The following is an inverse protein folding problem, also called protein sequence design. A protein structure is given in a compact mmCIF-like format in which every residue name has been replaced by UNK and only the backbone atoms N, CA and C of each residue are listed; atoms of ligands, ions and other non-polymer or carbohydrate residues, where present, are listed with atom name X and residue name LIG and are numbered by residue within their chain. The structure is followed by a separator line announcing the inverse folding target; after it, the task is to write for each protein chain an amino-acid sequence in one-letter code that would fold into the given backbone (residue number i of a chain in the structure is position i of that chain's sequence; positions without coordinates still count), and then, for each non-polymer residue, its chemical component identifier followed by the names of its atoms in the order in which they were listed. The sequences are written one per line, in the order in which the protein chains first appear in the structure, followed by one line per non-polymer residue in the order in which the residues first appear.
data_IF_734586589572
#
_entry.id   IF_734586589572
#
_cell.length_a   1.000
_cell.length_b   1.000
_cell.length_c   1.000
_cell.angle_alpha   90.00
_cell.angle_beta   90.00
_cell.angle_gamma   90.00
#
_symmetry.space_group_name_H-M   'P 1'
#
loop_
_entity.id
_entity.type
_entity.pdbx_description
1 polymer ?
#
# COMPACT_ATOMS: atom_id res chain seq x y z
N UNK A 1 -80.23 -1.50 -4.77
CA UNK A 1 -79.25 -0.04 -3.88
C UNK A 1 -77.85 -0.76 -4.09
N UNK A 2 -77.28 -0.58 -4.96
CA UNK A 2 -76.08 0.41 -4.85
C UNK A 2 -74.90 0.25 -4.16
N UNK A 3 -73.53 0.34 -4.26
CA UNK A 3 -72.94 0.62 -5.49
C UNK A 3 -71.46 0.24 -5.69
N UNK A 4 -71.07 0.24 -6.98
CA UNK A 4 -69.57 0.00 -6.89
C UNK A 4 -68.59 0.72 -5.96
N UNK A 5 -67.48 0.10 -5.92
CA UNK A 5 -65.76 0.73 -6.20
C UNK A 5 -64.76 -0.03 -6.48
N UNK A 6 -63.82 0.48 -7.27
CA UNK A 6 -62.78 0.05 -8.34
C UNK A 6 -61.74 -0.02 -7.11
N UNK A 7 -60.95 -1.17 -7.14
CA UNK A 7 -59.79 -0.95 -6.55
C UNK A 7 -58.40 -1.80 -7.21
N UNK A 8 -57.69 -0.65 -8.38
CA UNK A 8 -56.93 -0.97 -9.23
C UNK A 8 -55.78 -1.69 -8.61
N UNK A 9 -55.31 -2.65 -9.11
CA UNK A 9 -54.03 -3.16 -8.53
C UNK A 9 -53.36 -2.17 -9.31
N UNK A 10 -51.75 -2.23 -8.76
CA UNK A 10 -50.13 -1.14 -8.99
C UNK A 10 -50.19 -1.94 -10.11
N UNK A 11 -49.33 -1.86 -10.92
CA UNK A 11 -48.51 -2.47 -12.20
C UNK A 11 -47.53 -2.90 -11.86
N UNK A 12 -46.79 -4.13 -12.22
CA UNK A 12 -45.50 -4.86 -11.13
C UNK A 12 -44.63 -3.77 -11.60
N UNK A 13 -44.30 -4.04 -10.85
CA UNK A 13 -42.67 -3.44 -10.67
C UNK A 13 -41.47 -4.03 -11.74
N UNK A 14 -41.15 -2.64 -12.77
CA UNK A 14 -40.23 -3.56 -13.79
C UNK A 14 -38.54 -3.05 -13.22
N UNK A 15 -37.93 -4.46 -13.05
CA UNK A 15 -36.97 -4.91 -12.57
C UNK A 15 -35.87 -3.83 -13.42
N UNK A 16 -34.80 -3.17 -12.93
CA UNK A 16 -33.97 -2.11 -13.73
C UNK A 16 -32.97 -3.06 -13.80
N UNK A 17 -32.66 -4.34 -13.23
CA UNK A 17 -31.53 -4.62 -13.60
C UNK A 17 -31.38 -5.97 -14.65
N UNK A 18 -31.92 -5.70 -15.81
CA UNK A 18 -32.41 -6.65 -16.69
C UNK A 18 -31.30 -6.22 -17.66
N UNK A 19 -30.09 -6.97 -18.06
CA UNK A 19 -29.30 -7.04 -19.13
C UNK A 19 -30.27 -7.18 -20.38
N UNK A 20 -29.77 -6.02 -21.47
CA UNK A 20 -30.08 -6.70 -22.73
C UNK A 20 -29.16 -7.84 -22.91
N UNK A 21 -29.90 -8.89 -23.97
CA UNK A 21 -29.07 -10.18 -24.44
C UNK A 21 -28.54 -9.46 -25.51
N UNK A 22 -27.17 -9.73 -26.11
CA UNK A 22 -26.53 -9.28 -26.95
C UNK A 22 -27.18 -10.57 -28.00
N UNK A 23 -27.87 -10.13 -29.12
CA UNK A 23 -28.28 -10.95 -30.20
C UNK A 23 -27.00 -11.67 -30.80
N UNK A 24 -26.67 -12.44 -31.12
CA UNK A 24 -26.11 -13.78 -32.07
C UNK A 24 -26.67 -13.03 -33.03
N UNK A 25 -25.59 -12.94 -33.94
CA UNK A 25 -25.60 -12.59 -35.62
C UNK A 25 -24.71 -13.49 -36.02
N UNK A 26 -25.05 -15.22 -36.46
CA UNK A 26 -23.98 -15.79 -37.25
C UNK A 26 -23.98 -15.18 -38.63
N UNK A 27 -22.76 -15.48 -38.83
CA UNK A 27 -22.78 -14.72 -40.25
C UNK A 27 -21.19 -15.90 -40.77
N UNK A 28 -21.93 -16.93 -41.55
CA UNK A 28 -20.52 -18.27 -41.76
C UNK A 28 -20.71 -16.90 -43.67
N UNK A 29 -19.02 -16.87 -43.81
CA UNK A 29 -18.42 -17.45 -44.99
C UNK A 29 -17.04 -17.66 -45.16
N UNK A 30 -16.70 -18.79 -45.59
CA UNK A 30 -15.28 -19.18 -46.33
C UNK A 30 -14.64 -18.60 -46.94
N UNK A 31 -13.07 -18.66 -46.71
CA UNK A 31 -12.53 -18.31 -48.23
C UNK A 31 -11.03 -18.60 -47.82
N UNK A 32 -10.01 -19.28 -48.00
CA UNK A 32 -8.40 -18.89 -47.95
C UNK A 32 -7.51 -18.26 -49.21
N UNK A 33 -7.14 -17.13 -48.68
CA UNK A 33 -6.53 -16.50 -49.84
C UNK A 33 -5.22 -15.78 -49.37
N UNK A 34 -3.76 -16.53 -50.50
CA UNK A 34 -2.45 -16.20 -50.17
C UNK A 34 -1.85 -15.29 -49.51
N UNK A 35 -0.55 -14.99 -48.81
CA UNK A 35 0.01 -14.79 -48.92
C UNK A 35 0.75 -13.57 -49.60
N UNK A 36 1.36 -12.41 -49.49
CA UNK A 36 2.59 -11.72 -49.61
C UNK A 36 2.04 -9.78 -49.46
N UNK A 37 2.66 -9.50 -48.21
CA UNK A 37 2.76 -8.36 -48.39
C UNK A 37 3.37 -7.75 -47.46
N UNK A 38 4.35 -7.10 -48.18
CA UNK A 38 5.78 -6.40 -47.89
C UNK A 38 6.22 -6.09 -46.05
N UNK A 39 7.17 -5.96 -45.43
CA UNK A 39 7.63 -5.21 -44.43
C UNK A 39 7.74 -4.00 -44.90
N UNK A 40 6.42 -3.28 -44.04
CA UNK A 40 6.50 -1.60 -43.47
C UNK A 40 6.53 -1.84 -42.15
N UNK A 41 6.98 -2.08 -41.15
CA UNK A 41 6.35 -1.77 -39.52
C UNK A 41 7.10 -0.16 -39.32
N UNK A 42 6.36 0.31 -39.72
CA UNK A 42 5.79 1.41 -39.61
C UNK A 42 6.11 2.19 -38.20
N UNK A 43 6.93 2.45 -37.44
CA UNK A 43 6.65 3.57 -36.61
C UNK A 43 5.38 3.84 -36.02
N UNK A 44 4.24 3.54 -35.75
CA UNK A 44 3.16 4.04 -35.30
C UNK A 44 3.39 5.03 -33.72
N UNK A 45 4.47 5.64 -34.02
CA UNK A 45 3.97 6.86 -32.59
C UNK A 45 2.95 6.70 -32.49
N UNK A 46 2.26 6.81 -31.73
CA UNK A 46 0.63 7.18 -31.29
C UNK A 46 0.57 8.78 -31.57
N UNK A 47 -0.12 9.36 -32.50
CA UNK A 47 0.37 10.66 -32.64
C UNK A 47 -1.41 11.40 -31.55
N UNK A 48 -0.59 12.02 -30.70
CA UNK A 48 -1.68 12.45 -30.00
C UNK A 48 -2.84 12.85 -30.82
N UNK A 49 -4.15 12.83 -29.68
CA UNK A 49 -5.20 12.74 -30.38
C UNK A 49 -5.30 14.12 -30.51
N UNK A 50 -5.51 14.89 -31.83
CA UNK A 50 -5.73 16.48 -32.08
C UNK A 50 -6.62 16.90 -30.99
N UNK A 51 -6.29 17.67 -29.47
CA UNK A 51 -6.62 18.09 -28.66
C UNK A 51 -6.61 19.38 -29.43
N UNK A 52 -8.46 20.26 -29.40
CA UNK A 52 -8.59 21.86 -29.79
C UNK A 52 -7.68 22.34 -29.09
N UNK A 53 -6.40 23.12 -29.60
CA UNK A 53 -5.65 23.98 -28.68
C UNK A 53 -6.51 25.07 -27.79
N UNK A 54 -8.03 25.65 -27.45
CA UNK A 54 -8.60 25.66 -26.92
C UNK A 54 -8.73 25.35 -25.09
N UNK A 55 -8.79 24.18 -25.45
CA UNK A 55 -8.29 22.92 -24.26
C UNK A 55 -7.33 22.39 -23.79
N UNK A 56 -6.31 22.76 -24.62
CA UNK A 56 -4.74 23.01 -24.23
C UNK A 56 -4.46 22.94 -22.80
N UNK A 57 -3.99 22.68 -22.02
CA UNK A 57 -3.53 23.16 -20.76
C UNK A 57 -2.59 24.13 -20.97
N UNK A 58 -2.30 24.77 -21.11
CA UNK A 58 -1.32 26.17 -20.83
C UNK A 58 -0.08 25.57 -20.17
N UNK A 59 -0.06 24.49 -19.03
CA UNK A 59 1.00 24.02 -18.62
C UNK A 59 1.13 22.89 -19.01
N UNK A 60 0.82 21.99 -20.10
CA UNK A 60 0.69 20.91 -21.00
C UNK A 60 0.70 20.06 -19.93
N UNK A 61 0.83 18.40 -20.31
CA UNK A 61 0.24 16.98 -19.60
C UNK A 61 1.36 17.13 -18.27
N UNK A 62 0.93 17.14 -17.06
CA UNK A 62 2.07 17.14 -15.95
C UNK A 62 2.21 15.45 -16.11
N UNK A 63 3.41 15.54 -16.32
CA UNK A 63 4.28 14.04 -16.02
C UNK A 63 4.04 13.54 -14.20
N UNK A 64 3.52 12.78 -14.14
CA UNK A 64 3.39 12.35 -13.02
C UNK A 64 4.55 11.56 -12.31
N UNK A 65 5.56 11.34 -13.40
CA UNK A 65 7.02 10.64 -12.79
C UNK A 65 7.68 11.96 -12.32
N UNK A 66 8.01 12.68 -13.30
CA UNK A 66 8.70 14.29 -13.17
C UNK A 66 7.69 15.16 -11.66
N UNK A 67 7.15 14.71 -11.32
CA UNK A 67 6.15 15.38 -10.25
C UNK A 67 6.55 14.25 -8.84
N UNK A 68 6.73 13.27 -9.28
CA UNK A 68 7.06 12.03 -8.09
C UNK A 68 8.54 12.20 -7.91
N UNK A 69 9.23 12.55 -9.03
CA UNK A 69 10.71 12.84 -8.56
C UNK A 69 11.53 13.71 -7.88
N UNK A 70 10.35 15.09 -7.96
CA UNK A 70 11.14 16.63 -7.62
C UNK A 70 10.47 16.30 -6.28
N UNK A 71 9.40 15.57 -5.72
CA UNK A 71 9.05 15.51 -4.81
C UNK A 71 8.94 14.27 -3.67
N UNK A 72 10.24 13.77 -4.11
CA UNK A 72 10.17 12.46 -3.57
C UNK A 72 11.38 12.71 -2.10
N UNK A 73 11.64 14.02 -1.79
CA UNK A 73 11.97 14.08 -0.68
C UNK A 73 10.75 14.52 0.18
N UNK A 74 9.62 14.37 0.22
CA UNK A 74 8.53 14.74 0.82
C UNK A 74 8.05 13.85 1.48
N UNK A 75 8.23 12.62 1.08
CA UNK A 75 8.28 11.07 1.65
C UNK A 75 9.54 10.65 2.51
N UNK A 76 10.20 11.01 2.13
CA UNK A 76 11.62 11.01 2.73
C UNK A 76 11.91 12.12 4.30
N UNK A 77 11.18 12.98 3.96
CA UNK A 77 10.89 14.31 5.49
C UNK A 77 9.77 13.82 6.22
N UNK A 78 8.73 13.01 5.48
CA UNK A 78 7.12 12.52 6.80
C UNK A 78 7.78 11.12 7.04
N UNK A 79 9.21 9.97 6.38
CA UNK A 79 9.77 8.63 7.14
C UNK A 79 10.70 9.02 8.19
N UNK A 80 11.41 10.18 7.87
CA UNK A 80 12.06 10.70 9.08
C UNK A 80 11.72 10.92 9.97
N UNK A 81 10.32 12.02 9.87
CA UNK A 81 9.86 12.31 11.05
C UNK A 81 8.71 11.12 11.62
N UNK A 82 8.54 10.46 11.09
CA UNK A 82 7.66 8.77 11.48
C UNK A 82 8.82 8.04 12.41
N UNK A 83 10.33 8.49 12.16
CA UNK A 83 11.69 7.58 12.92
C UNK A 83 11.51 8.39 14.06
N UNK A 84 11.94 9.86 14.30
CA UNK A 84 11.94 10.65 15.28
C UNK A 84 10.83 10.26 16.24
N UNK A 85 9.52 10.39 15.68
CA UNK A 85 8.17 10.26 16.26
C UNK A 85 8.39 8.94 17.01
N UNK A 86 8.79 8.21 16.51
CA UNK A 86 8.80 6.81 17.32
C UNK A 86 9.87 6.49 18.35
N UNK A 87 10.77 7.45 18.06
CA UNK A 87 12.06 7.68 18.86
C UNK A 87 10.85 7.97 20.38
N UNK A 88 11.22 9.36 19.80
CA UNK A 88 10.25 10.58 21.12
C UNK A 88 9.31 9.63 22.10
N UNK A 89 8.50 8.64 21.40
CA UNK A 89 7.41 7.66 22.00
C UNK A 89 8.21 7.11 23.05
N UNK A 90 9.35 6.37 22.11
CA UNK A 90 9.90 5.19 23.27
C UNK A 90 10.10 6.55 23.95
N UNK A 91 11.07 7.35 24.28
CA UNK A 91 11.70 8.23 25.30
C UNK A 91 10.77 8.49 26.42
N UNK A 92 9.53 9.12 25.80
CA UNK A 92 8.47 8.79 26.32
C UNK A 92 7.85 8.09 27.45
N UNK A 93 7.73 6.96 26.95
CA UNK A 93 7.27 5.68 27.57
C UNK A 93 8.26 5.38 28.68
N UNK A 94 9.59 5.36 28.84
CA UNK A 94 11.17 5.40 29.56
C UNK A 94 10.73 6.30 30.61
N UNK A 95 10.41 7.19 30.82
CA UNK A 95 10.41 8.59 31.47
C UNK A 95 8.98 8.41 32.19
N UNK A 96 7.62 8.17 31.42
CA UNK A 96 6.86 7.85 32.58
C UNK A 96 6.56 6.59 32.92
N UNK A 97 7.17 5.38 32.41
CA UNK A 97 7.91 4.28 33.22
C UNK A 97 8.63 4.25 34.57
N UNK A 98 9.32 5.27 34.50
CA UNK A 98 9.98 5.73 35.88
C UNK A 98 9.10 6.66 36.62
N UNK A 99 8.56 7.37 36.41
CA UNK A 99 7.65 8.33 37.13
C UNK A 99 6.57 7.41 38.22
N UNK A 100 5.87 6.12 37.32
CA UNK A 100 5.49 5.44 37.69
C UNK A 100 5.74 4.87 39.02
N UNK A 101 6.95 4.02 38.83
CA UNK A 101 7.96 3.48 39.65
C UNK A 101 8.14 4.32 40.69
N UNK A 102 8.37 5.62 40.96
CA UNK A 102 8.54 6.24 41.84
C UNK A 102 7.66 6.74 42.56
N UNK A 103 6.47 7.00 41.82
CA UNK A 103 4.88 6.94 42.75
C UNK A 103 4.78 5.93 43.46
N UNK A 104 5.02 4.67 43.29
CA UNK A 104 4.74 3.26 43.56
C UNK A 104 5.89 3.02 45.05
N UNK A 105 6.67 3.74 44.79
CA UNK A 105 7.81 3.53 46.36
C UNK A 105 8.76 2.72 45.90
N UNK A 106 8.65 2.00 44.56
CA UNK A 106 10.13 1.08 44.37
C UNK A 106 11.15 1.84 44.29
N UNK A 107 12.22 1.14 44.98
CA UNK A 107 13.79 1.59 45.23
C UNK A 107 14.35 1.81 44.25
N UNK A 108 14.94 3.21 43.47
CA UNK A 108 15.26 3.58 41.96
C UNK A 108 16.65 3.64 42.07
N UNK A 109 17.38 3.42 42.82
CA UNK A 109 19.07 3.18 42.78
C UNK A 109 19.28 1.56 41.97
N UNK A 110 18.15 0.55 41.59
CA UNK A 110 18.20 -0.52 41.34
C UNK A 110 17.64 -0.64 39.98
N UNK A 111 17.15 0.93 40.04
CA UNK A 111 16.71 1.57 38.11
C UNK A 111 16.98 2.82 38.26
N UNK A 112 18.57 2.76 38.14
CA UNK A 112 19.41 4.50 37.42
C UNK A 112 19.75 3.57 35.95
N UNK A 113 18.48 4.22 35.38
CA UNK A 113 18.47 3.86 33.49
C UNK A 113 19.28 5.03 33.28
N UNK A 114 20.00 5.63 33.79
CA UNK A 114 21.43 6.88 32.92
C UNK A 114 22.10 5.91 32.40
N UNK A 115 22.47 4.77 32.34
CA UNK A 115 23.78 3.86 31.26
C UNK A 115 22.60 3.48 30.26
N UNK A 116 21.69 2.33 30.82
CA UNK A 116 20.53 2.15 29.81
C UNK A 116 19.92 3.19 28.88
N UNK A 117 19.77 4.41 29.11
CA UNK A 117 19.17 5.34 28.58
C UNK A 117 20.12 6.21 27.79
N UNK A 118 21.82 5.87 27.99
CA UNK A 118 22.90 6.70 27.14
C UNK A 118 22.81 5.65 25.90
N UNK A 119 22.86 4.07 26.20
CA UNK A 119 23.06 3.11 25.26
C UNK A 119 22.28 3.15 24.67
N UNK A 120 20.98 3.09 24.85
CA UNK A 120 19.66 2.74 23.92
C UNK A 120 19.32 4.22 23.02
N UNK A 121 19.43 5.41 23.77
CA UNK A 121 18.95 6.42 22.61
C UNK A 121 20.19 7.45 22.40
N UNK A 122 21.34 7.48 23.11
CA UNK A 122 22.61 7.85 22.66
C UNK A 122 22.65 9.10 23.49
N UNK A 123 23.99 9.90 22.90
CA UNK A 123 24.46 11.12 23.40
C UNK A 123 23.34 12.02 22.84
N UNK A 124 23.24 12.32 21.64
CA UNK A 124 21.53 13.68 21.27
C UNK A 124 20.43 13.43 21.78
N UNK A 125 20.46 12.46 22.58
CA UNK A 125 18.98 12.47 22.98
C UNK A 125 19.03 12.74 24.38
N UNK A 126 20.26 12.93 25.69
CA UNK A 126 19.94 12.72 26.81
C UNK A 126 19.32 14.48 27.35
N UNK A 127 20.03 15.47 26.71
CA UNK A 127 18.95 16.78 26.61
C UNK A 127 17.40 17.00 27.01
N UNK A 128 16.70 16.39 25.99
CA UNK A 128 15.57 16.25 25.63
C UNK A 128 14.78 14.89 26.66
N UNK A 129 15.47 13.58 26.96
CA UNK A 129 15.35 13.06 28.22
C UNK A 129 14.98 13.58 29.35
N UNK A 130 16.40 14.92 29.49
CA UNK A 130 16.29 15.79 30.76
C UNK A 130 15.14 16.45 30.47
N UNK A 131 14.99 17.34 29.49
CA UNK A 131 14.00 18.37 29.64
C UNK A 131 12.55 17.50 30.11
N UNK A 132 12.20 16.30 29.75
CA UNK A 132 11.22 15.32 29.82
C UNK A 132 10.83 15.30 31.57
N UNK A 133 12.00 14.25 32.22
CA UNK A 133 12.09 14.89 33.37
C UNK A 133 11.56 15.18 34.35
N UNK A 134 11.46 16.67 33.76
CA UNK A 134 11.42 17.88 34.21
C UNK A 134 9.95 18.22 34.41
N UNK A 135 9.40 17.88 33.23
CA UNK A 135 7.61 18.08 32.47
C UNK A 135 7.18 17.32 33.25
N UNK A 136 5.74 17.78 33.99
CA UNK A 136 4.83 16.64 35.35
C UNK A 136 4.74 15.99 34.34
N UNK A 137 4.30 14.14 34.88
CA UNK A 137 3.26 13.34 33.97
C UNK A 137 1.94 13.51 32.54
N UNK A 138 1.44 13.81 33.38
CA UNK A 138 -0.17 14.51 32.65
C UNK A 138 0.34 15.10 31.47
N UNK A 139 1.22 16.02 31.25
CA UNK A 139 1.42 16.76 29.58
C UNK A 139 2.31 15.29 29.43
N UNK A 140 3.51 14.56 29.35
CA UNK A 140 3.90 13.23 28.81
C UNK A 140 3.03 12.45 28.44
N UNK A 141 1.90 12.29 29.04
CA UNK A 141 0.61 11.22 28.70
C UNK A 141 0.16 11.72 27.67
N UNK A 142 -0.18 13.12 27.60
CA UNK A 142 -1.47 13.72 26.65
C UNK A 142 -0.08 14.20 25.24
N UNK A 143 0.86 13.73 25.01
CA UNK A 143 1.66 14.17 24.37
C UNK A 143 1.76 12.65 23.87
N UNK A 144 2.25 11.26 24.49
CA UNK A 144 2.36 10.35 24.16
C UNK A 144 0.95 9.53 23.18
N UNK A 145 0.04 10.22 23.39
CA UNK A 145 -1.04 9.47 23.11
C UNK A 145 -1.26 10.68 21.79
N UNK A 146 -1.11 11.82 21.55
CA UNK A 146 -1.23 12.67 20.34
C UNK A 146 -0.04 11.84 19.71
N UNK A 147 1.12 11.61 19.67
CA UNK A 147 1.94 10.93 19.03
C UNK A 147 1.73 9.37 18.50
N UNK A 148 1.24 8.81 19.22
CA UNK A 148 0.72 7.64 19.02
C UNK A 148 -0.35 7.32 18.05
N UNK A 149 -1.41 8.25 18.30
CA UNK A 149 -2.27 8.80 17.20
C UNK A 149 -1.91 9.35 16.09
N UNK A 150 -0.72 10.17 16.03
CA UNK A 150 -0.13 10.07 14.53
C UNK A 150 0.94 9.48 14.18
N UNK A 151 1.27 8.48 14.71
CA UNK A 151 2.02 7.37 14.44
C UNK A 151 1.51 5.86 13.69
N UNK A 152 -0.16 6.12 13.93
CA UNK A 152 -0.94 5.25 13.57
C UNK A 152 -1.60 5.48 12.49
N UNK A 153 -1.84 6.60 12.04
CA UNK A 153 -2.11 7.15 11.00
C UNK A 153 -1.02 7.68 9.69
N UNK A 154 -0.10 7.75 10.10
CA UNK A 154 0.76 7.49 9.14
C UNK A 154 0.92 5.88 8.28
N UNK A 155 1.32 5.42 9.43
CA UNK A 155 1.01 3.60 9.43
C UNK A 155 -0.79 3.18 8.49
N UNK A 156 -1.55 3.41 8.60
CA UNK A 156 -2.61 3.10 8.17
C UNK A 156 -2.27 4.47 6.66
N UNK A 157 -2.13 5.20 6.44
CA UNK A 157 -1.78 5.91 4.94
C UNK A 157 -0.60 5.28 4.08
N UNK A 158 0.55 4.92 4.49
CA UNK A 158 1.53 4.32 3.87
C UNK A 158 1.06 2.50 3.79
N UNK A 159 0.66 2.24 4.49
CA UNK A 159 0.15 0.41 4.52
C UNK A 159 -0.18 0.32 2.89
N UNK A 160 -1.14 1.04 1.96
CA UNK A 160 -1.68 0.72 1.16
C UNK A 160 -0.57 1.31 -0.46
N UNK A 161 0.22 2.08 -0.02
CA UNK A 161 1.24 2.00 -0.90
C UNK A 161 2.29 1.52 -1.03
N UNK A 162 2.50 1.01 0.13
CA UNK A 162 3.37 -0.42 0.48
C UNK A 162 3.02 -1.73 -0.20
N UNK A 163 1.58 -1.76 0.12
CA UNK A 163 1.30 -3.46 -0.83
C UNK A 163 1.43 -2.81 -2.29
N UNK A 164 0.80 -2.33 -2.83
CA UNK A 164 0.84 -1.93 -4.04
C UNK A 164 2.18 -1.70 -4.88
N UNK A 165 3.36 -1.27 -3.86
CA UNK A 165 5.01 -0.88 -4.56
C UNK A 165 5.22 -2.83 -4.45
N UNK A 166 4.82 -3.90 -3.03
CA UNK A 166 5.06 -4.88 -3.53
C UNK A 166 4.96 -5.76 -4.47
N UNK A 167 3.37 -5.54 -4.94
CA UNK A 167 3.06 -6.28 -5.88
C UNK A 167 3.28 -5.81 -6.78
N UNK A 168 4.00 -4.59 -7.29
CA UNK A 168 4.55 -4.41 -8.58
C UNK A 168 5.99 -4.48 -8.86
N UNK A 169 6.71 -5.08 -7.92
CA UNK A 169 7.86 -5.13 -7.56
C UNK A 169 7.82 -6.80 -7.63
N UNK A 170 6.88 -7.64 -7.02
CA UNK A 170 6.74 -8.87 -7.71
C UNK A 170 6.61 -9.39 -8.90
N UNK A 171 5.40 -8.16 -9.19
CA UNK A 171 5.44 -8.73 -10.70
C UNK A 171 6.38 -7.82 -11.96
N UNK A 172 7.35 -7.31 -11.68
CA UNK A 172 8.18 -6.72 -12.24
C UNK A 172 8.95 -7.82 -12.23
N UNK A 173 9.46 -8.34 -10.49
CA UNK A 173 10.89 -9.71 -10.84
C UNK A 173 10.06 -11.19 -12.01
N UNK A 174 8.87 -11.23 -11.79
CA UNK A 174 8.49 -12.41 -13.10
C UNK A 174 9.01 -12.06 -14.26
N UNK A 175 8.45 -10.84 -14.64
CA UNK A 175 8.57 -10.20 -15.81
C UNK A 175 10.57 -9.93 -16.15
N UNK A 176 11.00 -9.93 -15.68
CA UNK A 176 12.71 -9.69 -15.77
C UNK A 176 12.84 -11.18 -15.99
N UNK A 177 12.76 -12.02 -14.81
CA UNK A 177 13.12 -13.92 -15.12
C UNK A 177 12.25 -14.16 -16.54
N UNK A 178 11.35 -13.96 -17.08
CA UNK A 178 10.95 -14.09 -18.52
C UNK A 178 11.39 -13.69 -19.86
N UNK A 179 12.17 -12.63 -19.20
CA UNK A 179 12.72 -11.86 -20.24
C UNK A 179 14.51 -12.20 -20.52
N UNK A 180 14.59 -12.76 -19.53
CA UNK A 180 16.04 -13.03 -19.07
C UNK A 180 15.64 -14.60 -19.90
N UNK A 181 14.58 -15.80 -19.23
CA UNK A 181 14.33 -16.88 -20.02
C UNK A 181 14.45 -16.77 -21.83
N UNK A 182 13.94 -15.66 -22.51
CA UNK A 182 13.69 -15.63 -23.50
C UNK A 182 14.77 -15.06 -24.22
N UNK A 183 16.20 -14.13 -23.56
CA UNK A 183 17.04 -14.09 -24.08
C UNK A 183 18.17 -14.97 -23.94
N UNK A 184 18.14 -16.19 -23.17
CA UNK A 184 18.75 -17.04 -22.98
C UNK A 184 18.52 -18.24 -24.14
N UNK A 185 17.19 -17.81 -24.88
CA UNK A 185 16.83 -18.93 -25.97
C UNK A 185 15.98 -20.22 -25.52
N UNK A 186 15.84 -19.89 -24.03
CA UNK A 186 14.72 -21.06 -23.58
C UNK A 186 13.22 -21.03 -24.16
N UNK A 187 12.60 -19.56 -24.24
CA UNK A 187 11.52 -19.50 -24.81
C UNK A 187 11.49 -18.40 -25.93
N UNK A 188 10.54 -18.69 -27.09
CA UNK A 188 10.58 -17.63 -27.98
C UNK A 188 10.09 -16.76 -27.97
N UNK A 189 9.50 -16.37 -27.02
CA UNK A 189 8.72 -15.20 -26.35
C UNK A 189 8.37 -14.87 -25.20
N UNK A 190 8.56 -13.61 -24.89
CA UNK A 190 8.15 -13.16 -23.36
C UNK A 190 6.51 -13.27 -23.12
N UNK A 191 6.25 -14.00 -22.10
CA UNK A 191 5.16 -14.65 -21.23
C UNK A 191 5.02 -13.22 -20.02
N UNK A 192 3.37 -12.87 -20.50
CA UNK A 192 2.88 -11.66 -19.36
C UNK A 192 2.16 -12.35 -18.25
N UNK A 193 2.90 -12.11 -17.17
CA UNK A 193 2.16 -12.69 -15.94
C UNK A 193 0.40 -12.33 -15.72
N UNK A 194 -0.25 -14.09 -15.75
CA UNK A 194 -1.76 -13.68 -15.43
C UNK A 194 -1.89 -12.84 -13.82
N UNK A 195 -2.94 -12.42 -13.67
CA UNK A 195 -3.42 -11.61 -12.43
C UNK A 195 -3.27 -13.32 -11.14
N UNK A 196 -3.67 -14.45 -11.87
CA UNK A 196 -3.38 -15.10 -10.74
C UNK A 196 -2.07 -15.54 -10.49
N UNK A 197 -1.35 -15.82 -10.83
CA UNK A 197 0.26 -16.10 -10.88
C UNK A 197 0.99 -15.40 -9.71
N UNK A 198 0.53 -13.19 -10.61
CA UNK A 198 0.84 -12.43 -9.67
C UNK A 198 0.38 -12.66 -8.21
N UNK A 199 -0.73 -12.59 -7.92
CA UNK A 199 -1.08 -13.53 -6.77
C UNK A 199 -0.48 -14.47 -5.95
N UNK A 200 -0.34 -15.56 -6.26
CA UNK A 200 0.13 -16.67 -6.34
C UNK A 200 1.83 -16.53 -5.72
N UNK A 201 2.58 -15.84 -6.45
CA UNK A 201 3.67 -15.14 -6.57
C UNK A 201 4.03 -14.08 -4.72
N UNK A 202 2.88 -13.40 -4.65
CA UNK A 202 2.68 -12.12 -3.81
C UNK A 202 2.68 -13.22 -2.42
N UNK A 203 2.04 -13.77 -2.31
CA UNK A 203 1.74 -14.87 -1.48
C UNK A 203 2.79 -15.61 -1.26
N UNK A 204 3.46 -16.38 -2.05
CA UNK A 204 5.14 -17.09 -1.67
C UNK A 204 5.74 -16.04 -1.22
N UNK A 205 5.85 -14.27 -1.76
CA UNK A 205 6.20 -13.91 -0.88
C UNK A 205 6.19 -13.32 0.49
N UNK A 206 5.09 -14.04 1.02
CA UNK A 206 4.44 -12.97 1.99
C UNK A 206 4.71 -13.89 3.09
N UNK A 207 4.79 -15.31 2.58
CA UNK A 207 5.72 -16.81 3.51
C UNK A 207 7.22 -16.62 3.56
N UNK A 208 7.87 -16.34 2.36
CA UNK A 208 9.37 -16.41 2.45
C UNK A 208 9.77 -15.32 3.30
N UNK A 209 8.89 -13.87 3.73
CA UNK A 209 9.21 -12.34 4.69
C UNK A 209 9.31 -12.88 5.65
N UNK A 210 7.50 -13.86 6.14
CA UNK A 210 7.47 -14.22 7.79
C UNK A 210 8.43 -15.29 8.04
N UNK A 211 8.94 -16.29 7.25
CA UNK A 211 8.95 -17.22 7.85
C UNK A 211 11.60 -16.59 7.98
N UNK A 212 11.25 -15.50 7.18
CA UNK A 212 12.70 -14.56 7.37
C UNK A 212 13.07 -13.84 8.84
N UNK A 213 11.70 -13.37 8.96
CA UNK A 213 11.55 -12.58 10.27
C UNK A 213 11.01 -13.27 11.44
N UNK A 214 10.83 -14.46 11.72
CA UNK A 214 9.99 -14.96 12.82
C UNK A 214 10.23 -16.83 12.48
N UNK A 215 10.72 -16.56 11.25
CA UNK A 215 10.68 -18.55 10.99
C UNK A 215 9.67 -19.07 11.15
N UNK A 216 9.42 -20.15 11.40
CA UNK A 216 7.89 -21.09 11.56
C UNK A 216 6.68 -20.72 12.15
N UNK A 217 7.16 -20.16 13.45
CA UNK A 217 6.40 -19.49 14.34
C UNK A 217 5.31 -18.45 13.84
N UNK A 218 6.17 -17.52 13.23
CA UNK A 218 5.71 -16.28 12.49
C UNK A 218 4.67 -16.57 11.46
N UNK A 219 5.01 -17.70 10.32
CA UNK A 219 4.16 -18.75 9.74
C UNK A 219 2.91 -19.04 10.05
N UNK A 220 3.42 -20.12 11.08
CA UNK A 220 1.94 -20.98 11.68
C UNK A 220 0.85 -19.52 12.17
N UNK A 221 1.89 -18.50 12.71
CA UNK A 221 0.15 -17.58 13.52
C UNK A 221 -0.09 -16.73 12.17
N UNK A 222 0.77 -16.82 11.32
CA UNK A 222 -0.52 -15.79 9.82
C UNK A 222 -1.45 -17.32 9.59
N UNK A 223 -1.21 -18.32 9.68
CA UNK A 223 -2.06 -19.22 8.80
C UNK A 223 -3.04 -19.91 9.79
N UNK A 224 -2.81 -19.65 11.00
CA UNK A 224 -4.21 -19.02 12.09
C UNK A 224 -4.86 -18.58 12.08
N UNK A 225 -4.36 -17.59 12.03
CA UNK A 225 -5.12 -15.97 11.81
C UNK A 225 -6.01 -16.00 10.68
N UNK A 226 -5.51 -16.60 9.46
CA UNK A 226 -6.06 -16.68 8.10
C UNK A 226 -7.17 -17.88 7.90
N UNK A 227 -7.12 -18.85 8.57
CA UNK A 227 -8.31 -19.89 9.09
C UNK A 227 -8.87 -19.17 9.94
N UNK A 228 -9.16 -18.49 10.89
CA UNK A 228 -10.05 -17.81 11.86
C UNK A 228 -11.35 -16.60 11.30
N UNK A 229 -10.27 -16.37 9.93
CA UNK A 229 -11.33 -15.37 9.02
C UNK A 229 -12.45 -15.75 8.35
#
# INVERSE_FOLDING_TARGET
MSDDDDGGAPPPAQDAHRRPRRGSSHGSSAGPSSRVAAQQQQQQQQRPARVDPRFDSMFGRVDARRVEQNYAFLREAEAQEEVQRRLRIRCLKCVLRRSELEDAGEDLDEYDLSDYEREVFGEDHQRDLWQMKRTPPPHLYAELEQLQRASQLYTAKTRDATVKDRRSRVKQALMKKEVASVKAGVKAKPYFPKKAEVKRAVLADTFVRLNDKGGKAAVDRYVIRKRKK
#
